data_IF_156280147899
#
_entry.id   IF_156280147899
#
_cell.length_a   1.000
_cell.length_b   1.000
_cell.length_c   1.000
_cell.angle_alpha   90.00
_cell.angle_beta   90.00
_cell.angle_gamma   90.00
#
_symmetry.space_group_name_H-M   'P 1'
#
loop_
_entity.id
_entity.type
_entity.pdbx_description
1 polymer ?
#
# COMPACT_ATOMS: atom_id res chain seq x y z
N UNK A 1 -55.11 -20.28 20.42
CA UNK A 1 -54.80 -19.17 20.56
C UNK A 1 -53.95 -19.17 20.86
N UNK A 2 -52.39 -18.68 20.72
CA UNK A 2 -52.19 -18.07 19.20
C UNK A 2 -50.86 -18.87 19.08
N UNK A 3 -49.94 -19.59 18.20
CA UNK A 3 -49.64 -19.59 16.94
C UNK A 3 -48.69 -18.62 16.20
N UNK A 4 -47.21 -18.30 16.79
CA UNK A 4 -46.73 -18.62 15.75
C UNK A 4 -46.78 -17.83 14.40
N UNK A 5 -45.47 -16.96 14.37
CA UNK A 5 -45.00 -16.20 13.33
C UNK A 5 -43.35 -16.72 13.51
N UNK A 6 -42.80 -17.97 12.52
CA UNK A 6 -41.36 -17.75 12.29
C UNK A 6 -41.39 -17.09 10.33
N UNK A 7 -40.26 -16.33 10.53
CA UNK A 7 -40.12 -16.12 8.98
C UNK A 7 -39.41 -17.19 8.08
N UNK A 8 -39.81 -17.37 7.30
CA UNK A 8 -39.07 -18.70 6.50
C UNK A 8 -38.44 -17.73 5.09
N UNK A 9 -37.15 -17.60 4.97
CA UNK A 9 -36.17 -17.38 4.43
C UNK A 9 -35.71 -18.20 3.27
N UNK A 10 -36.81 -18.15 2.50
CA UNK A 10 -36.66 -19.59 1.26
C UNK A 10 -35.38 -19.38 0.38
N UNK A 11 -34.53 -19.74 0.11
CA UNK A 11 -32.32 -19.58 -0.60
C UNK A 11 -33.54 -20.25 -1.87
N UNK A 12 -33.90 -19.34 -3.16
CA UNK A 12 -33.84 -19.50 -4.69
C UNK A 12 -32.24 -19.88 -5.17
N UNK A 13 -32.18 -21.22 -5.20
CA UNK A 13 -30.55 -21.94 -5.83
C UNK A 13 -31.08 -21.70 -7.68
N UNK A 14 -30.60 -20.36 -8.00
CA UNK A 14 -30.18 -20.36 -9.46
C UNK A 14 -29.22 -21.84 -9.96
N UNK A 15 -29.71 -22.72 -10.72
CA UNK A 15 -28.79 -23.71 -11.22
C UNK A 15 -28.83 -22.96 -12.91
N UNK A 16 -27.29 -23.20 -12.92
CA UNK A 16 -26.96 -22.47 -14.55
C UNK A 16 -27.37 -23.53 -15.81
N UNK A 17 -28.64 -23.43 -15.90
CA UNK A 17 -29.35 -24.28 -17.11
C UNK A 17 -30.00 -23.29 -17.78
N UNK A 18 -29.63 -23.08 -19.62
CA UNK A 18 -29.89 -22.45 -19.95
C UNK A 18 -31.67 -22.45 -20.83
N UNK A 19 -32.46 -22.08 -19.85
CA UNK A 19 -33.64 -21.86 -20.16
C UNK A 19 -33.62 -20.42 -21.05
N UNK A 20 -34.21 -20.77 -22.23
CA UNK A 20 -34.79 -19.64 -23.41
C UNK A 20 -36.17 -19.46 -22.36
N UNK A 21 -35.83 -17.81 -22.42
CA UNK A 21 -37.44 -16.92 -21.95
C UNK A 21 -38.30 -16.79 -22.94
N UNK A 22 -39.43 -17.27 -22.13
CA UNK A 22 -40.65 -17.09 -22.61
C UNK A 22 -40.79 -15.76 -23.48
N UNK A 23 -41.26 -15.96 -24.85
CA UNK A 23 -41.15 -14.20 -25.74
C UNK A 23 -42.98 -13.70 -24.93
N UNK A 24 -43.87 -13.79 -23.94
CA UNK A 24 -44.18 -13.27 -23.75
C UNK A 24 -43.77 -12.56 -22.59
N UNK A 25 -43.06 -13.57 -21.36
CA UNK A 25 -42.30 -12.35 -20.69
C UNK A 25 -41.12 -11.30 -21.29
N UNK A 26 -40.44 -11.41 -22.21
CA UNK A 26 -40.01 -10.62 -22.91
C UNK A 26 -40.31 -9.75 -23.20
N UNK A 27 -42.21 -9.51 -23.49
CA UNK A 27 -42.76 -8.70 -24.08
C UNK A 27 -43.63 -7.46 -23.27
N UNK A 28 -43.64 -8.18 -22.11
CA UNK A 28 -44.18 -7.31 -20.94
C UNK A 28 -43.06 -6.62 -20.15
N UNK A 29 -41.78 -7.22 -20.28
CA UNK A 29 -40.51 -6.23 -20.06
C UNK A 29 -40.25 -5.30 -20.61
N UNK A 30 -40.54 -5.15 -22.44
CA UNK A 30 -39.93 -4.36 -22.97
C UNK A 30 -41.32 -3.15 -23.36
N UNK A 31 -42.91 -3.48 -22.69
CA UNK A 31 -43.93 -2.85 -22.33
C UNK A 31 -43.65 -1.93 -20.96
N UNK A 32 -42.99 -2.73 -19.70
CA UNK A 32 -42.26 -1.47 -19.06
C UNK A 32 -41.17 -0.89 -19.30
N UNK A 33 -40.25 -1.03 -20.19
CA UNK A 33 -38.97 -0.08 -20.55
C UNK A 33 -39.94 1.21 -21.26
N UNK A 34 -40.79 1.01 -22.13
CA UNK A 34 -41.30 1.96 -22.92
C UNK A 34 -42.04 3.12 -22.12
N UNK A 35 -42.94 2.58 -21.09
CA UNK A 35 -43.29 3.75 -20.01
C UNK A 35 -42.49 4.32 -19.21
N UNK A 36 -41.79 3.53 -18.99
CA UNK A 36 -40.45 4.75 -18.37
C UNK A 36 -39.45 5.65 -19.05
N UNK A 37 -39.66 5.66 -20.57
CA UNK A 37 -39.23 6.34 -21.20
C UNK A 37 -39.77 6.99 -21.74
N UNK A 38 -41.10 7.55 -21.59
CA UNK A 38 -41.98 8.47 -22.32
C UNK A 38 -42.29 9.32 -20.89
N UNK A 39 -41.53 9.37 -19.52
CA UNK A 39 -41.63 10.12 -18.38
C UNK A 39 -40.64 11.52 -18.72
N UNK A 40 -39.49 11.22 -19.60
CA UNK A 40 -38.13 12.10 -19.31
C UNK A 40 -37.94 13.09 -20.74
N UNK A 41 -39.14 13.05 -21.94
CA UNK A 41 -38.81 14.12 -22.95
C UNK A 41 -39.43 15.58 -22.92
N UNK A 42 -39.44 16.37 -22.05
CA UNK A 42 -40.11 17.71 -22.38
C UNK A 42 -39.02 18.69 -21.85
N UNK A 43 -37.30 18.49 -21.92
CA UNK A 43 -36.21 19.48 -22.68
C UNK A 43 -35.83 19.69 -23.74
N UNK A 44 -36.85 20.73 -24.73
CA UNK A 44 -36.46 21.09 -25.51
C UNK A 44 -34.88 22.64 -25.38
N UNK A 45 -33.74 21.61 -25.88
CA UNK A 45 -33.07 23.21 -25.74
C UNK A 45 -33.14 23.43 -27.59
N UNK A 46 -33.11 25.10 -27.42
CA UNK A 46 -33.14 26.20 -28.55
C UNK A 46 -31.93 26.06 -29.13
N UNK A 47 -31.33 25.43 -29.89
CA UNK A 47 -30.15 25.82 -30.96
C UNK A 47 -30.37 26.22 -32.00
N UNK A 48 -29.97 28.05 -31.35
CA UNK A 48 -29.81 28.92 -32.47
C UNK A 48 -28.46 30.26 -31.92
N UNK A 49 -27.55 29.54 -31.17
CA UNK A 49 -26.57 30.24 -31.29
C UNK A 49 -25.40 30.40 -32.45
N UNK A 50 -24.99 31.45 -32.26
CA UNK A 50 -24.16 32.07 -33.90
C UNK A 50 -22.63 31.79 -33.29
N UNK A 51 -22.16 31.75 -34.58
CA UNK A 51 -20.93 31.32 -34.38
C UNK A 51 -19.79 32.36 -33.80
N UNK A 52 -19.00 32.55 -32.72
CA UNK A 52 -18.39 33.55 -31.75
C UNK A 52 -17.11 33.38 -32.83
N UNK A 53 -16.63 34.65 -33.12
CA UNK A 53 -15.34 35.07 -34.03
C UNK A 53 -14.21 34.69 -32.76
N UNK A 54 -13.36 34.17 -32.64
CA UNK A 54 -12.17 33.91 -32.26
C UNK A 54 -11.03 34.90 -32.50
N UNK A 55 -10.80 35.98 -31.61
CA UNK A 55 -9.92 37.45 -32.08
C UNK A 55 -8.77 36.97 -31.48
N UNK A 56 -7.76 36.48 -32.33
CA UNK A 56 -6.28 36.03 -31.54
C UNK A 56 -5.51 37.34 -31.18
N UNK A 57 -5.25 37.24 -29.87
CA UNK A 57 -4.69 38.17 -28.91
C UNK A 57 -3.18 37.70 -29.07
N UNK A 58 -2.37 38.84 -29.20
CA UNK A 58 -0.86 38.94 -29.45
C UNK A 58 -0.19 38.60 -27.72
N UNK A 59 0.97 37.78 -28.29
CA UNK A 59 1.78 37.25 -27.31
C UNK A 59 2.58 38.47 -26.76
N UNK A 60 2.43 38.85 -25.93
CA UNK A 60 3.65 39.88 -25.42
C UNK A 60 4.33 38.71 -23.98
N UNK A 61 5.85 38.94 -24.26
CA UNK A 61 6.44 38.26 -23.82
C UNK A 61 7.12 38.65 -22.39
N UNK A 62 6.77 37.75 -21.49
CA UNK A 62 7.15 38.03 -19.91
C UNK A 62 8.81 38.28 -19.83
N UNK A 63 9.07 38.58 -19.74
CA UNK A 63 10.44 39.17 -19.10
C UNK A 63 10.95 37.93 -17.74
N UNK A 64 11.80 37.41 -17.71
CA UNK A 64 11.88 36.44 -16.38
C UNK A 64 12.82 37.50 -15.08
N UNK A 65 12.34 37.76 -14.17
CA UNK A 65 13.10 37.56 -12.75
C UNK A 65 13.96 37.10 -12.64
N UNK A 66 15.21 37.99 -11.86
CA UNK A 66 16.59 37.43 -11.70
C UNK A 66 16.24 36.85 -9.87
N UNK A 67 17.59 35.73 -10.16
CA UNK A 67 17.91 34.91 -9.03
C UNK A 67 18.28 36.14 -7.54
N UNK A 68 17.48 36.29 -6.38
CA UNK A 68 18.51 36.55 -5.46
C UNK A 68 18.27 35.63 -4.49
N UNK A 69 19.23 35.63 -4.03
CA UNK A 69 20.18 35.12 -2.94
C UNK A 69 19.66 34.04 -2.06
N UNK A 70 19.49 32.71 -1.87
CA UNK A 70 18.75 32.14 -0.45
C UNK A 70 20.14 31.71 0.89
N UNK A 71 19.88 33.04 1.76
CA UNK A 71 20.52 32.91 3.13
C UNK A 71 20.52 31.56 3.59
N UNK A 72 22.12 31.32 4.25
CA UNK A 72 22.16 30.14 5.00
C UNK A 72 21.83 30.18 6.47
N UNK A 73 20.53 29.53 7.07
CA UNK A 73 20.15 29.43 7.69
C UNK A 73 20.96 28.04 8.70
N UNK A 74 22.08 28.96 9.48
CA UNK A 74 22.86 28.10 10.38
C UNK A 74 22.20 27.73 12.10
N UNK A 75 21.68 26.02 12.05
CA UNK A 75 21.40 25.69 12.87
C UNK A 75 22.70 25.58 14.17
N UNK A 76 22.50 26.11 15.36
CA UNK A 76 22.67 26.15 16.71
C UNK A 76 22.69 24.69 17.23
N UNK A 77 24.01 23.97 17.52
CA UNK A 77 23.76 22.98 17.86
C UNK A 77 24.28 22.98 19.62
N UNK A 78 23.26 22.88 20.47
CA UNK A 78 23.58 23.01 21.82
C UNK A 78 23.73 21.52 22.15
N UNK A 79 25.06 21.35 22.92
CA UNK A 79 25.43 20.08 23.55
C UNK A 79 24.73 19.56 24.87
N UNK A 80 24.98 17.98 24.39
CA UNK A 80 24.90 17.26 25.28
C UNK A 80 24.74 17.22 26.86
N UNK A 81 23.68 16.63 27.67
CA UNK A 81 23.73 15.87 28.59
C UNK A 81 23.75 14.72 28.82
N UNK A 82 24.48 13.91 29.21
CA UNK A 82 25.03 12.32 29.36
C UNK A 82 24.38 12.13 30.91
N UNK A 83 23.29 11.34 30.73
CA UNK A 83 22.78 10.86 32.11
C UNK A 83 23.16 9.14 32.39
N UNK A 84 24.41 8.80 32.93
CA UNK A 84 24.54 8.13 33.57
C UNK A 84 23.88 7.33 34.63
N UNK A 85 23.92 6.03 33.78
CA UNK A 85 23.17 4.93 35.31
C UNK A 85 23.88 3.88 34.60
N UNK A 86 24.85 3.50 35.80
CA UNK A 86 25.61 2.28 36.16
C UNK A 86 24.53 2.13 37.77
N UNK A 87 24.10 1.07 37.68
CA UNK A 87 24.83 -0.12 39.01
C UNK A 87 23.30 -1.56 38.83
N UNK A 88 23.91 -2.20 38.56
CA UNK A 88 23.74 -3.82 39.28
C UNK A 88 22.31 -4.41 39.89
N UNK A 89 21.98 -5.59 39.64
CA UNK A 89 23.03 -6.48 40.17
C UNK A 89 22.63 -8.04 39.74
N UNK A 90 23.33 -9.45 39.32
CA UNK A 90 23.05 -9.94 39.13
C UNK A 90 23.04 -11.58 38.60
N UNK A 91 23.01 -12.79 38.26
CA UNK A 91 22.34 -13.31 37.06
C UNK A 91 21.95 -14.68 37.78
N UNK A 92 21.09 -15.56 36.78
CA UNK A 92 20.55 -16.84 36.87
C UNK A 92 21.26 -17.74 35.90
N UNK A 93 22.23 -18.04 36.23
CA UNK A 93 22.95 -19.59 35.73
C UNK A 93 21.89 -20.72 35.81
N UNK A 94 21.78 -21.57 34.04
CA UNK A 94 20.64 -22.23 34.10
C UNK A 94 21.62 -23.59 33.21
N UNK A 95 21.88 -24.68 33.89
CA UNK A 95 22.45 -25.66 33.19
C UNK A 95 22.23 -26.63 32.14
N UNK A 96 23.25 -26.86 31.09
CA UNK A 96 22.70 -27.70 30.08
C UNK A 96 22.55 -29.21 30.45
N UNK A 97 21.85 -30.25 30.03
CA UNK A 97 22.55 -31.72 29.65
C UNK A 97 22.38 -31.67 28.29
N UNK A 98 23.54 -32.26 27.85
CA UNK A 98 24.26 -33.76 27.65
C UNK A 98 23.62 -34.72 27.22
N UNK A 99 24.00 -35.46 26.04
CA UNK A 99 24.46 -36.45 25.41
C UNK A 99 22.62 -37.27 25.29
N UNK A 100 22.45 -37.64 24.14
CA UNK A 100 23.15 -39.51 23.94
C UNK A 100 22.69 -39.93 22.05
N UNK A 101 23.32 -40.09 21.72
CA UNK A 101 22.92 -41.18 20.39
C UNK A 101 22.58 -42.48 20.89
N UNK A 102 22.21 -43.27 19.99
CA UNK A 102 22.53 -44.00 19.16
C UNK A 102 21.89 -44.17 17.94
N UNK A 103 23.11 -44.73 16.80
CA UNK A 103 22.82 -46.57 16.02
C UNK A 103 22.07 -46.16 14.94
N UNK A 104 22.48 -46.32 13.63
CA UNK A 104 22.45 -46.92 12.15
C UNK A 104 22.14 -48.58 12.92
N UNK A 105 21.52 -49.43 12.10
CA UNK A 105 21.99 -50.32 11.80
C UNK A 105 21.60 -50.51 9.89
N UNK A 106 23.25 -50.48 9.11
CA UNK A 106 23.35 -51.17 8.10
C UNK A 106 22.32 -52.51 7.24
N UNK A 107 22.41 -52.22 5.90
CA UNK A 107 21.67 -53.75 5.23
C UNK A 107 22.02 -53.33 4.07
N UNK A 108 23.09 -53.77 3.69
CA UNK A 108 22.94 -54.48 1.87
C UNK A 108 23.00 -55.54 1.35
N UNK A 109 23.17 -56.25 0.20
CA UNK A 109 23.13 -56.42 -0.58
C UNK A 109 22.12 -57.79 -1.30
N UNK A 110 22.05 -57.44 -2.66
CA UNK A 110 21.54 -59.00 -3.45
C UNK A 110 19.60 -58.92 -3.75
N UNK A 111 19.41 -59.05 -4.85
CA UNK A 111 19.95 -59.45 -6.14
C UNK A 111 18.84 -59.83 -7.36
N UNK A 112 19.51 -59.36 -8.53
CA UNK A 112 18.65 -60.49 -10.10
C UNK A 112 18.00 -58.71 -10.50
N UNK A 113 17.57 -58.61 -11.81
CA UNK A 113 18.44 -59.60 -13.17
C UNK A 113 17.04 -59.42 -14.37
N UNK A 114 17.79 -59.44 -15.41
CA UNK A 114 17.32 -59.39 -16.96
C UNK A 114 16.87 -58.12 -18.06
N UNK A 115 17.68 -58.24 -18.57
CA UNK A 115 17.34 -58.26 -20.12
C UNK A 115 16.29 -57.76 -20.80
N UNK A 116 15.72 -57.01 -21.60
CA UNK A 116 16.38 -57.20 -22.87
C UNK A 116 16.34 -56.31 -24.08
N UNK A 117 16.60 -55.90 -25.46
CA UNK A 117 16.64 -55.53 -27.00
C UNK A 117 15.84 -54.47 -27.20
N UNK A 118 16.60 -53.50 -28.06
CA UNK A 118 16.27 -53.58 -29.11
C UNK A 118 17.44 -52.25 -30.24
N UNK A 119 17.73 -52.69 -31.45
CA UNK A 119 18.39 -51.82 -32.15
C UNK A 119 17.70 -50.82 -32.72
N UNK A 120 18.36 -49.66 -33.57
CA UNK A 120 18.35 -49.53 -34.81
C UNK A 120 19.17 -48.16 -35.20
N UNK A 121 19.87 -48.59 -36.32
CA UNK A 121 20.55 -47.97 -37.04
C UNK A 121 21.54 -46.38 -37.38
N UNK A 122 22.32 -46.65 -37.73
CA UNK A 122 23.25 -45.71 -38.15
C UNK A 122 23.39 -45.63 -39.69
N UNK A 123 23.34 -44.08 -40.55
CA UNK A 123 24.58 -43.51 -40.73
C UNK A 123 23.98 -41.87 -41.12
N UNK A 124 25.12 -41.31 -42.34
CA UNK A 124 26.25 -40.63 -41.75
C UNK A 124 26.49 -39.57 -41.68
N UNK A 125 27.73 -39.24 -41.06
CA UNK A 125 28.91 -38.11 -40.67
C UNK A 125 28.57 -37.31 -42.04
N UNK A 126 27.88 -36.29 -41.45
CA UNK A 126 28.72 -34.63 -42.50
C UNK A 126 29.79 -33.86 -40.99
N UNK A 127 30.81 -33.73 -41.71
CA UNK A 127 31.57 -32.87 -40.24
C UNK A 127 31.49 -31.58 -40.89
N UNK A 128 31.37 -31.04 -39.84
CA UNK A 128 31.35 -29.41 -39.57
C UNK A 128 32.33 -29.29 -38.54
N UNK A 129 33.35 -28.03 -39.03
CA UNK A 129 34.24 -27.60 -38.27
C UNK A 129 34.26 -27.52 -36.30
N UNK A 130 35.14 -28.41 -35.71
CA UNK A 130 35.20 -28.46 -34.46
C UNK A 130 34.72 -26.85 -33.53
N UNK A 131 33.37 -26.67 -33.12
CA UNK A 131 33.10 -25.86 -32.40
C UNK A 131 34.34 -25.86 -31.02
N UNK A 132 34.86 -25.44 -30.75
CA UNK A 132 35.18 -25.16 -29.75
C UNK A 132 34.81 -24.56 -28.52
N UNK A 133 34.09 -25.71 -27.83
CA UNK A 133 33.12 -25.27 -26.60
C UNK A 133 33.80 -25.85 -25.96
N UNK A 134 35.44 -25.65 -25.70
CA UNK A 134 36.15 -25.73 -24.53
C UNK A 134 36.26 -24.78 -23.46
N UNK A 135 34.81 -25.16 -22.09
CA UNK A 135 35.47 -24.40 -21.17
C UNK A 135 36.96 -24.81 -20.82
N UNK A 136 38.14 -24.00 -21.13
CA UNK A 136 39.44 -24.00 -20.27
C UNK A 136 39.41 -23.60 -18.71
N UNK A 137 38.18 -24.64 -17.91
CA UNK A 137 38.40 -24.35 -15.91
C UNK A 137 39.69 -24.65 -15.72
N UNK A 138 40.75 -24.23 -15.02
CA UNK A 138 41.95 -24.92 -14.86
C UNK A 138 41.00 -26.15 -13.76
N UNK A 139 42.03 -27.18 -13.95
CA UNK A 139 41.24 -28.61 -13.22
C UNK A 139 41.91 -28.19 -11.69
N UNK A 140 42.68 -27.12 -11.28
CA UNK A 140 42.91 -27.17 -9.70
C UNK A 140 41.43 -27.20 -8.64
N UNK A 141 41.34 -27.97 -7.94
CA UNK A 141 40.40 -27.96 -7.24
C UNK A 141 39.21 -27.56 -6.70
N UNK A 142 37.74 -28.22 -7.34
CA UNK A 142 36.78 -27.87 -7.58
C UNK A 142 36.00 -28.14 -6.10
N UNK A 143 35.32 -27.46 -5.72
CA UNK A 143 34.45 -27.86 -4.23
C UNK A 143 32.59 -27.89 -4.62
N UNK A 144 32.21 -28.84 -4.35
CA UNK A 144 31.07 -28.89 -4.46
C UNK A 144 29.87 -28.13 -3.15
N UNK A 145 29.27 -27.23 -3.45
CA UNK A 145 28.56 -26.75 -1.73
C UNK A 145 27.26 -27.00 -2.17
N UNK A 146 26.68 -27.30 -1.29
CA UNK A 146 25.03 -27.51 -1.48
C UNK A 146 24.13 -26.33 -0.69
N UNK A 147 23.14 -25.64 -1.42
CA UNK A 147 22.64 -24.22 -0.43
C UNK A 147 22.07 -24.77 0.22
N UNK A 148 22.23 -24.23 1.55
CA UNK A 148 21.46 -24.15 2.70
C UNK A 148 20.00 -24.38 2.75
N UNK A 149 19.48 -24.31 3.56
CA UNK A 149 17.32 -24.45 3.73
C UNK A 149 17.09 -23.18 3.38
N UNK A 150 18.33 -22.12 3.98
CA UNK A 150 17.41 -20.81 4.27
C UNK A 150 17.87 -20.16 2.61
N UNK A 151 18.64 -21.11 1.86
CA UNK A 151 18.98 -20.93 0.04
C UNK A 151 20.05 -19.68 0.58
N UNK A 152 20.81 -19.48 1.41
CA UNK A 152 22.02 -19.55 1.78
C UNK A 152 23.26 -20.09 1.54
N UNK A 153 24.26 -19.57 0.76
CA UNK A 153 25.74 -20.29 0.50
C UNK A 153 26.89 -20.87 1.98
N UNK A 154 26.99 -21.56 2.44
CA UNK A 154 27.96 -21.72 3.83
C UNK A 154 29.32 -22.29 3.19
N UNK A 155 30.21 -22.00 3.53
CA UNK A 155 31.66 -22.26 2.83
C UNK A 155 32.29 -23.83 3.66
N UNK A 156 32.51 -24.68 3.32
CA UNK A 156 32.88 -25.73 4.45
C UNK A 156 34.47 -25.28 5.18
N UNK A 157 34.00 -25.70 6.29
CA UNK A 157 35.39 -25.32 7.50
C UNK A 157 36.67 -25.52 6.78
N UNK A 158 36.88 -26.46 6.00
CA UNK A 158 37.97 -26.51 5.37
C UNK A 158 39.11 -25.60 4.18
N UNK A 159 37.38 -25.36 3.07
CA UNK A 159 37.79 -24.16 2.63
C UNK A 159 38.03 -23.00 3.39
N UNK A 160 37.34 -22.32 4.29
CA UNK A 160 37.39 -21.52 4.67
C UNK A 160 39.06 -21.47 5.44
N UNK A 161 39.57 -22.25 5.74
CA UNK A 161 41.23 -22.30 6.40
C UNK A 161 42.23 -22.07 5.46
N UNK A 162 41.82 -22.74 4.25
CA UNK A 162 42.72 -22.37 3.09
C UNK A 162 42.95 -21.01 2.17
N UNK A 163 41.49 -20.48 2.73
CA UNK A 163 41.39 -19.50 1.50
C UNK A 163 41.78 -17.97 1.78
N UNK A 164 42.75 -17.14 1.50
CA UNK A 164 43.12 -16.42 1.49
C UNK A 164 41.82 -14.72 1.25
N UNK A 165 41.81 -14.24 2.20
CA UNK A 165 40.69 -13.09 2.33
C UNK A 165 40.29 -12.18 1.20
N UNK A 166 41.54 -12.34 0.11
CA UNK A 166 40.99 -11.75 -1.66
C UNK A 166 41.23 -12.77 -2.33
N UNK A 167 41.12 -14.10 -2.04
CA UNK A 167 40.98 -15.33 -3.49
C UNK A 167 39.74 -14.72 -3.96
N UNK A 168 39.54 -14.52 -5.09
CA UNK A 168 38.65 -14.90 -6.32
C UNK A 168 38.14 -15.98 -6.50
N UNK A 169 36.67 -15.93 -6.97
CA UNK A 169 36.30 -17.25 -6.65
C UNK A 169 35.20 -17.35 -8.18
N UNK A 170 35.17 -18.45 -9.09
CA UNK A 170 34.23 -18.72 -10.15
C UNK A 170 33.14 -19.83 -9.93
N UNK A 171 31.82 -19.12 -9.64
CA UNK A 171 30.64 -19.98 -9.52
C UNK A 171 30.13 -20.83 -10.57
N UNK A 172 29.80 -22.32 -10.49
CA UNK A 172 29.36 -22.81 -11.99
C UNK A 172 28.21 -23.31 -11.82
N UNK A 173 27.16 -23.46 -11.99
CA UNK A 173 26.42 -24.32 -12.43
C UNK A 173 26.46 -25.91 -13.09
N UNK A 174 26.70 -27.12 -12.70
CA UNK A 174 26.78 -28.05 -12.91
C UNK A 174 25.75 -28.81 -12.72
N UNK A 175 24.50 -28.73 -13.67
CA UNK A 175 23.31 -29.84 -13.65
C UNK A 175 22.39 -29.00 -12.30
N UNK A 176 22.32 -29.34 -11.10
CA UNK A 176 21.68 -29.02 -9.76
C UNK A 176 22.55 -28.61 -8.38
N UNK A 177 24.09 -28.61 -8.85
CA UNK A 177 25.09 -28.70 -7.87
C UNK A 177 25.68 -27.34 -8.26
N UNK A 178 26.31 -26.22 -7.45
CA UNK A 178 27.12 -25.30 -7.44
C UNK A 178 28.39 -25.44 -7.61
N UNK A 179 29.39 -25.57 -8.31
CA UNK A 179 30.70 -25.89 -8.13
C UNK A 179 31.47 -24.42 -7.76
N UNK A 180 32.04 -24.25 -7.30
CA UNK A 180 33.11 -23.63 -6.85
C UNK A 180 34.33 -23.58 -7.18
N UNK A 181 35.30 -22.94 -8.42
CA UNK A 181 36.67 -22.86 -8.72
C UNK A 181 37.25 -21.54 -8.23
N UNK A 182 38.62 -21.94 -7.64
CA UNK A 182 39.59 -21.01 -7.11
C UNK A 182 40.08 -20.25 -8.30
N UNK A 183 39.92 -19.04 -8.78
CA UNK A 183 40.45 -18.24 -9.54
C UNK A 183 41.81 -17.24 -9.50
N UNK A 184 42.55 -17.18 -10.67
CA UNK A 184 43.29 -15.92 -9.93
C UNK A 184 42.78 -14.62 -10.96
N UNK A 185 43.13 -13.63 -10.74
CA UNK A 185 42.85 -12.65 -11.48
C UNK A 185 42.81 -12.55 -12.83
N UNK A 186 44.23 -13.25 -13.58
CA UNK A 186 45.06 -13.18 -14.62
C UNK A 186 43.47 -14.06 -15.62
N UNK A 187 43.19 -14.79 -15.02
CA UNK A 187 41.74 -15.94 -15.59
C UNK A 187 40.36 -15.03 -15.70
N UNK A 188 40.07 -13.79 -14.82
CA UNK A 188 38.88 -13.77 -15.18
C UNK A 188 38.47 -12.85 -16.37
N UNK A 189 39.37 -12.18 -16.95
CA UNK A 189 38.82 -11.79 -18.89
C UNK A 189 38.70 -13.16 -19.54
N UNK A 190 38.90 -14.53 -19.05
CA UNK A 190 39.02 -15.47 -20.00
C UNK A 190 37.29 -16.29 -19.07
N UNK A 191 36.95 -15.58 -18.48
CA UNK A 191 35.64 -15.98 -18.03
C UNK A 191 34.55 -15.62 -18.34
N UNK A 192 33.87 -16.13 -19.80
CA UNK A 192 32.84 -15.71 -20.18
C UNK A 192 31.40 -16.12 -19.40
N UNK A 193 31.06 -14.49 -19.10
CA UNK A 193 29.64 -14.63 -18.15
C UNK A 193 28.39 -15.34 -19.11
N UNK A 194 27.87 -16.62 -18.96
CA UNK A 194 26.98 -17.79 -19.68
C UNK A 194 25.39 -16.76 -19.11
N UNK A 195 25.41 -16.01 -20.05
CA UNK A 195 24.16 -15.55 -19.91
C UNK A 195 23.72 -16.50 -20.90
N UNK A 196 22.80 -17.07 -19.86
CA UNK A 196 21.76 -18.12 -20.48
C UNK A 196 20.55 -16.99 -21.66
N UNK A 197 21.13 -17.40 -22.58
CA UNK A 197 19.88 -17.07 -23.61
C UNK A 197 18.64 -17.53 -23.44
N UNK A 198 18.02 -16.75 -22.77
CA UNK A 198 16.61 -17.52 -22.55
C UNK A 198 16.44 -17.36 -24.20
N UNK A 199 16.36 -18.71 -24.52
CA UNK A 199 15.46 -19.15 -25.57
C UNK A 199 13.68 -18.04 -25.46
N UNK A 200 13.42 -17.45 -26.04
CA UNK A 200 12.52 -16.85 -26.31
C UNK A 200 11.31 -18.12 -25.91
N UNK A 201 10.85 -18.46 -25.28
CA UNK A 201 9.71 -19.34 -25.13
C UNK A 201 8.81 -19.22 -25.98
N UNK A 202 8.56 -20.16 -27.21
CA UNK A 202 7.35 -20.20 -27.82
C UNK A 202 6.45 -19.92 -26.84
N UNK A 203 5.32 -19.13 -27.20
CA UNK A 203 3.89 -18.94 -26.22
C UNK A 203 3.47 -20.07 -26.68
N UNK A 204 4.22 -21.23 -26.08
CA UNK A 204 3.01 -22.08 -25.23
C UNK A 204 1.76 -21.02 -24.06
N UNK A 205 0.73 -21.12 -24.38
CA UNK A 205 -0.40 -20.14 -23.70
C UNK A 205 0.49 -21.33 -22.47
N UNK A 206 0.98 -20.18 -21.20
CA UNK A 206 0.95 -20.36 -19.76
C UNK A 206 -0.65 -20.34 -19.08
N UNK A 207 -0.83 -21.94 -19.25
CA UNK A 207 -2.14 -21.74 -18.73
C UNK A 207 -1.80 -21.15 -17.53
N UNK A 208 -2.16 -20.52 -17.04
CA UNK A 208 -3.06 -19.74 -15.92
C UNK A 208 -3.43 -20.60 -14.99
N UNK A 209 -2.30 -21.12 -14.10
CA UNK A 209 -2.32 -22.18 -13.34
C UNK A 209 -3.65 -21.25 -12.75
N UNK A 210 -4.44 -21.80 -12.32
CA UNK A 210 -5.85 -21.13 -11.23
C UNK A 210 -5.41 -21.49 -10.56
N UNK A 211 -5.39 -19.99 -9.58
CA UNK A 211 -5.11 -20.10 -8.25
C UNK A 211 -6.28 -20.49 -8.06
N UNK A 212 -6.16 -22.28 -7.13
CA UNK A 212 -6.90 -22.54 -6.93
C UNK A 212 -7.31 -21.39 -5.64
N UNK A 213 -8.82 -20.56 -5.71
CA UNK A 213 -9.40 -19.58 -5.02
C UNK A 213 -8.92 -20.54 -3.68
N UNK A 214 -8.20 -19.70 -2.95
CA UNK A 214 -7.94 -20.49 -0.96
C UNK A 214 -9.70 -20.15 -0.62
N UNK A 215 -10.21 -21.05 0.22
CA UNK A 215 -11.36 -20.42 0.96
C UNK A 215 -10.87 -19.87 2.04
N UNK A 216 -11.17 -18.61 2.19
CA UNK A 216 -10.46 -17.64 3.50
C UNK A 216 -10.76 -15.94 2.48
N UNK A 217 -10.56 -15.42 3.30
CA UNK A 217 -10.19 -13.85 3.42
C UNK A 217 -9.39 -13.45 2.38
N UNK A 218 -10.08 -12.76 1.06
CA UNK A 218 -8.91 -12.16 -0.32
C UNK A 218 -8.65 -10.42 0.65
N UNK A 219 -7.08 -10.59 -0.20
CA UNK A 219 -7.12 -9.19 0.22
C UNK A 219 -7.37 -7.93 -0.63
N UNK A 220 -7.80 -6.61 -0.27
CA UNK A 220 -8.40 -5.92 -1.22
C UNK A 220 -7.51 -5.28 -1.65
N UNK A 221 -7.24 -5.09 -2.54
CA UNK A 221 -5.79 -4.75 -3.10
C UNK A 221 -6.31 -3.05 -4.13
N UNK A 222 -7.44 -2.49 -4.55
CA UNK A 222 -7.88 -1.47 -5.22
C UNK A 222 -7.50 -0.55 -3.61
N UNK A 223 -7.90 -1.09 -2.12
CA UNK A 223 -7.85 -0.06 -1.14
C UNK A 223 -6.48 -0.02 -0.60
N UNK A 224 -5.53 -0.66 -1.09
CA UNK A 224 -3.79 -0.05 -0.71
C UNK A 224 -3.06 0.79 -2.06
N UNK A 225 -3.45 0.84 -3.09
CA UNK A 225 -2.86 0.84 -4.56
C UNK A 225 -3.80 2.31 -5.16
N UNK A 226 -3.45 3.30 -4.01
CA UNK A 226 -4.36 4.60 -4.73
C UNK A 226 -3.71 5.35 -5.78
N UNK A 227 -2.21 5.16 -5.53
CA UNK A 227 -1.28 5.43 -6.80
C UNK A 227 -0.77 4.34 -7.56
N UNK A 228 -0.40 4.73 -8.83
CA UNK A 228 0.81 3.39 -9.84
C UNK A 228 2.09 3.86 -9.09
N UNK A 229 2.39 2.40 -8.75
CA UNK A 229 4.12 1.91 -8.40
C UNK A 229 4.73 1.38 -9.84
N UNK A 230 5.84 1.92 -9.50
CA UNK A 230 7.05 1.24 -10.04
C UNK A 230 7.06 -0.58 -9.62
N UNK A 231 6.68 -0.94 -10.59
CA UNK A 231 6.56 -2.96 -10.22
C UNK A 231 5.60 -2.94 -9.14
N UNK A 232 4.35 -2.43 -9.51
CA UNK A 232 3.35 -2.98 -9.07
C UNK A 232 2.88 -3.98 -8.93
N UNK A 233 2.73 -4.82 -9.83
CA UNK A 233 2.63 -6.04 -9.88
C UNK A 233 3.00 -7.26 -9.38
N UNK A 234 4.72 -6.98 -9.43
CA UNK A 234 5.50 -7.42 -8.17
C UNK A 234 5.05 -7.67 -6.78
N UNK A 235 4.91 -5.95 -5.97
CA UNK A 235 5.19 -5.59 -4.80
C UNK A 235 3.16 -6.52 -4.55
N UNK A 236 2.57 -6.63 -5.70
CA UNK A 236 0.85 -6.61 -5.43
C UNK A 236 1.04 -8.62 -5.03
N UNK A 237 2.35 -9.23 -5.88
CA UNK A 237 1.98 -10.91 -5.65
C UNK A 237 2.67 -10.81 -4.29
N UNK A 238 3.57 -10.14 -4.07
CA UNK A 238 4.63 -10.14 -2.57
C UNK A 238 3.75 -9.55 -1.45
N UNK A 239 2.74 -8.60 -1.48
CA UNK A 239 1.58 -8.48 -0.57
C UNK A 239 0.95 -9.38 -0.56
N UNK A 240 0.22 -10.08 -1.23
CA UNK A 240 -0.67 -11.22 -1.57
C UNK A 240 -0.26 -12.32 -0.62
N UNK A 241 1.23 -12.46 -1.04
CA UNK A 241 1.56 -13.71 -0.23
C UNK A 241 1.80 -13.23 1.21
N UNK A 242 1.93 -11.88 1.89
CA UNK A 242 2.31 -11.61 3.04
C UNK A 242 0.76 -11.41 3.83
N UNK A 243 -0.36 -11.59 3.19
CA UNK A 243 -1.36 -11.22 3.34
C UNK A 243 -2.02 -13.07 3.78
N UNK A 244 -1.83 -14.01 3.03
CA UNK A 244 -2.02 -15.13 3.43
C UNK A 244 -1.40 -15.82 3.99
N UNK A 245 -0.43 -15.56 4.69
CA UNK A 245 0.54 -15.67 6.05
C UNK A 245 0.14 -15.07 7.25
N UNK A 246 -0.36 -13.67 7.17
CA UNK A 246 -1.34 -13.30 8.57
C UNK A 246 -2.65 -14.28 8.51
N UNK A 247 -3.42 -14.51 7.46
CA UNK A 247 -4.11 -15.50 7.49
C UNK A 247 -4.42 -16.84 7.84
N UNK A 248 -3.29 -17.40 8.28
CA UNK A 248 -2.83 -18.53 8.51
C UNK A 248 -3.03 -18.80 10.21
N UNK A 249 -3.20 -20.19 10.32
CA UNK A 249 -3.92 -20.60 11.59
C UNK A 249 -3.23 -21.41 12.41
N UNK A 250 -2.24 -21.20 13.28
CA UNK A 250 -1.45 -19.40 13.87
C UNK A 250 -1.54 -19.02 12.53
N UNK A 251 -1.11 -17.91 12.82
CA UNK A 251 -0.33 -16.44 11.87
C UNK A 251 0.96 -16.67 12.00
N UNK A 252 1.47 -16.78 11.07
CA UNK A 252 2.85 -16.39 10.64
C UNK A 252 3.59 -15.10 10.32
N UNK A 253 3.09 -14.47 11.54
CA UNK A 253 3.68 -13.26 11.79
C UNK A 253 5.20 -13.10 11.50
N UNK A 254 6.10 -13.70 11.89
CA UNK A 254 7.30 -12.95 11.86
C UNK A 254 7.86 -13.17 10.07
N UNK A 255 7.36 -14.79 9.89
CA UNK A 255 7.30 -14.66 7.92
C UNK A 255 6.75 -13.97 7.08
N UNK A 256 5.35 -13.15 7.48
CA UNK A 256 4.39 -12.03 6.37
C UNK A 256 5.57 -10.69 6.91
N UNK A 257 6.00 -10.49 8.13
CA UNK A 257 6.77 -9.65 8.26
C UNK A 257 8.05 -9.24 7.50
N UNK A 258 8.92 -10.33 7.02
CA UNK A 258 9.78 -10.48 6.35
C UNK A 258 9.77 -10.33 5.06
N UNK A 259 8.55 -10.63 4.46
CA UNK A 259 7.99 -9.64 2.88
C UNK A 259 7.71 -8.41 2.97
N UNK A 260 6.76 -7.83 4.15
CA UNK A 260 6.54 -6.83 4.09
C UNK A 260 8.24 -5.78 4.06
N UNK A 261 9.07 -6.48 4.98
CA UNK A 261 10.66 -5.58 5.28
C UNK A 261 11.47 -5.96 3.64
N UNK A 262 11.19 -6.92 3.18
CA UNK A 262 11.34 -6.99 2.11
C UNK A 262 11.43 -6.37 0.68
N UNK A 263 9.60 -6.15 0.90
CA UNK A 263 9.39 -5.16 0.15
C UNK A 263 10.17 -3.48 0.37
N UNK A 264 9.93 -2.81 1.60
CA UNK A 264 10.44 -1.68 1.74
C UNK A 264 12.00 -1.30 1.69
N UNK A 265 13.04 -3.11 2.02
CA UNK A 265 14.26 -2.68 1.65
C UNK A 265 14.46 -2.69 -0.22
N UNK A 266 13.44 -3.54 -0.52
CA UNK A 266 14.04 -4.18 -1.76
C UNK A 266 13.82 -2.72 -3.28
N UNK A 267 12.35 -2.53 -2.88
CA UNK A 267 11.73 -1.51 -3.88
C UNK A 267 12.25 0.06 -3.88
N UNK A 268 12.46 0.37 -1.97
CA UNK A 268 12.32 1.73 -1.77
C UNK A 268 14.20 1.92 -2.48
N UNK A 269 15.40 1.20 -2.08
CA UNK A 269 16.40 0.75 -2.52
C UNK A 269 17.19 1.43 -4.10
N UNK A 270 16.90 0.64 -5.26
CA UNK A 270 16.90 1.00 -6.10
C UNK A 270 16.51 2.16 -6.79
N UNK A 271 15.34 3.00 -6.31
CA UNK A 271 14.65 4.13 -7.32
C UNK A 271 15.28 5.20 -6.37
N UNK A 272 15.66 6.33 -6.71
CA UNK A 272 16.66 7.38 -6.03
C UNK A 272 15.83 8.26 -5.34
N UNK A 273 14.49 7.92 -5.38
CA UNK A 273 13.19 8.61 -4.52
C UNK A 273 13.00 7.75 -3.55
N UNK A 274 12.80 8.65 -2.27
CA UNK A 274 11.59 7.52 -1.01
C UNK A 274 10.60 7.64 -1.95
N UNK A 275 9.89 6.33 -2.27
CA UNK A 275 8.51 6.57 -3.33
C UNK A 275 7.82 6.64 -1.24
N UNK A 276 7.06 7.93 -1.56
CA UNK A 276 6.36 8.03 -0.23
C UNK A 276 4.96 7.02 -0.32
N UNK A 277 4.55 6.62 -2.06
CA UNK A 277 3.46 6.39 -2.27
C UNK A 277 3.52 4.63 -1.83
N UNK A 278 4.74 3.80 -2.26
CA UNK A 278 5.09 2.35 -1.66
C UNK A 278 4.48 2.62 -0.21
N UNK A 279 5.44 3.80 1.11
CA UNK A 279 5.31 3.34 2.31
C UNK A 279 3.82 3.91 2.38
N UNK A 280 3.12 4.30 2.01
CA UNK A 280 1.51 4.72 2.14
C UNK A 280 1.03 3.17 1.72
N UNK A 281 1.30 2.64 0.74
CA UNK A 281 0.61 1.43 0.39
C UNK A 281 0.78 0.30 1.56
N UNK A 282 1.82 0.54 1.84
CA UNK A 282 2.46 -0.44 2.89
C UNK A 282 1.64 -0.52 4.44
N UNK A 283 1.18 0.80 4.79
CA UNK A 283 0.43 1.32 5.63
C UNK A 283 -1.15 0.92 5.67
N UNK A 284 -1.42 1.21 4.72
CA UNK A 284 -2.83 0.58 4.38
C UNK A 284 -3.09 -0.84 4.21
N UNK A 285 -1.84 -1.16 4.04
CA UNK A 285 -1.99 -2.89 3.77
C UNK A 285 -2.21 -3.11 5.48
N UNK A 286 -1.18 -2.82 5.93
CA UNK A 286 -0.76 -3.17 7.39
C UNK A 286 -2.34 -3.06 8.18
N UNK A 287 -2.85 -1.79 7.99
CA UNK A 287 -4.03 -1.27 8.76
C UNK A 287 -4.82 -2.55 8.59
N UNK A 288 -4.87 -2.86 7.04
CA UNK A 288 -6.36 -3.68 6.46
C UNK A 288 -5.91 -5.36 7.22
N UNK A 289 -4.37 -5.94 8.10
CA UNK A 289 -4.20 -6.89 8.24
C UNK A 289 -4.79 -6.52 9.85
N UNK A 290 -4.59 -5.32 10.54
CA UNK A 290 -4.98 -5.19 11.74
C UNK A 290 -6.39 -5.08 11.71
N UNK A 291 -7.24 -5.02 11.18
CA UNK A 291 -8.53 -5.11 10.87
C UNK A 291 -9.23 -6.35 10.78
N UNK A 292 -8.45 -7.05 10.18
CA UNK A 292 -9.11 -8.49 9.60
C UNK A 292 -8.40 -9.62 10.42
N UNK A 293 -7.32 -9.24 11.08
CA UNK A 293 -6.35 -10.69 11.65
C UNK A 293 -6.48 -10.12 13.19
N UNK A 294 -7.07 -8.83 13.91
CA UNK A 294 -6.82 -8.18 15.42
C UNK A 294 -4.91 -8.25 15.55
N UNK A 295 -4.23 -7.55 14.67
CA UNK A 295 -2.64 -7.67 14.93
C UNK A 295 -2.21 -6.21 15.77
N UNK A 296 -2.88 -5.90 16.91
CA UNK A 296 -2.51 -4.04 16.85
C UNK A 296 -1.20 -3.61 17.18
N UNK A 297 -0.35 -4.97 17.14
CA UNK A 297 1.12 -4.38 16.98
C UNK A 297 1.96 -4.00 15.83
N UNK A 298 1.15 -4.05 14.58
CA UNK A 298 1.51 -3.36 13.36
C UNK A 298 1.43 -2.11 13.11
N UNK A 299 0.74 -1.69 14.03
CA UNK A 299 0.05 0.14 14.36
C UNK A 299 1.72 0.53 14.94
N UNK A 300 2.04 0.03 15.97
CA UNK A 300 3.52 0.34 16.34
C UNK A 300 4.86 0.00 15.73
N UNK A 301 4.67 -0.69 14.54
CA UNK A 301 5.52 -0.94 13.50
C UNK A 301 5.79 0.31 12.65
N UNK A 302 4.30 0.51 11.77
CA UNK A 302 4.04 1.65 10.71
C UNK A 302 4.54 2.89 11.43
N UNK A 303 4.10 3.18 12.69
CA UNK A 303 4.90 4.43 13.49
C UNK A 303 6.69 4.26 13.83
N UNK A 304 7.34 3.44 13.70
CA UNK A 304 8.58 3.51 14.08
C UNK A 304 9.40 3.44 12.79
N UNK A 305 8.75 2.85 11.77
CA UNK A 305 9.25 2.41 10.65
C UNK A 305 9.23 3.00 9.54
N UNK A 306 7.84 3.21 9.41
CA UNK A 306 7.35 3.81 8.12
C UNK A 306 7.05 5.16 7.84
N UNK A 307 6.34 5.65 8.80
CA UNK A 307 5.59 7.10 8.88
C UNK A 307 6.69 8.24 8.85
N UNK A 308 7.69 8.49 9.34
CA UNK A 308 8.58 9.25 9.81
C UNK A 308 9.21 9.50 8.42
N UNK A 309 9.24 8.42 7.49
CA UNK A 309 10.21 7.92 6.03
C UNK A 309 9.49 8.99 5.10
N UNK A 310 8.24 9.12 5.51
CA UNK A 310 7.12 10.07 4.01
C UNK A 310 7.58 11.37 4.03
N UNK A 311 7.97 11.77 2.60
CA UNK A 311 8.22 13.34 2.53
C UNK A 311 7.51 13.91 2.00
N UNK A 312 6.24 13.23 1.40
CA UNK A 312 5.18 13.83 0.63
C UNK A 312 4.14 14.03 2.11
N UNK A 313 3.96 15.42 2.31
CA UNK A 313 3.17 16.02 3.40
C UNK A 313 1.53 15.51 3.53
N UNK A 314 0.76 15.46 2.20
CA UNK A 314 -0.25 14.90 2.02
C UNK A 314 -0.47 13.55 2.11
N UNK A 315 0.53 12.63 1.80
CA UNK A 315 0.69 11.10 1.79
C UNK A 315 0.88 11.18 3.25
N UNK A 316 1.57 11.83 4.16
CA UNK A 316 1.89 11.34 5.55
C UNK A 316 0.66 12.11 6.59
N UNK A 317 -0.10 12.87 5.88
CA UNK A 317 -1.11 12.82 6.66
C UNK A 317 -2.60 11.80 6.12
N UNK A 318 -2.54 11.40 4.96
CA UNK A 318 -3.48 10.46 4.74
C UNK A 318 -2.87 9.03 5.64
N UNK A 319 -1.85 9.03 5.75
CA UNK A 319 -1.38 7.96 6.46
C UNK A 319 -1.70 8.23 8.06
N UNK A 320 -1.46 8.82 8.32
CA UNK A 320 -2.17 9.55 9.84
C UNK A 320 -3.36 9.37 9.85
N UNK A 321 -3.94 10.01 9.10
CA UNK A 321 -5.92 9.46 9.66
C UNK A 321 -6.26 8.12 9.26
N UNK A 322 -5.40 6.90 8.38
CA UNK A 322 -5.61 5.70 8.43
C UNK A 322 -5.34 5.00 9.91
N UNK A 323 -4.22 5.45 9.91
CA UNK A 323 -3.41 4.82 11.47
C UNK A 323 -4.34 5.50 12.54
N UNK A 324 -5.07 6.62 13.22
CA UNK A 324 -5.26 7.19 13.73
C UNK A 324 -7.12 6.35 13.57
N UNK A 325 -7.49 5.98 12.53
CA UNK A 325 -8.81 5.23 12.41
C UNK A 325 -8.64 3.95 13.01
N UNK A 326 -7.41 3.38 12.41
CA UNK A 326 -7.61 1.43 12.80
C UNK A 326 -7.26 1.35 14.29
N UNK A 327 -6.10 2.93 14.70
CA UNK A 327 -6.04 2.67 16.34
C UNK A 327 -7.05 2.61 17.08
N UNK A 328 -8.37 3.36 16.59
CA UNK A 328 -9.24 3.71 17.24
C UNK A 328 -10.21 2.24 17.20
N UNK A 329 -10.55 1.64 16.02
CA UNK A 329 -11.00 0.48 15.94
C UNK A 329 -10.43 -0.80 16.94
N UNK A 330 -9.59 -0.78 16.81
CA UNK A 330 -8.78 -1.44 18.18
C UNK A 330 -8.34 -1.45 19.44
N UNK A 331 -9.21 -0.25 19.74
CA UNK A 331 -9.67 0.07 21.69
C UNK A 331 -8.19 0.96 21.67
N UNK A 332 -7.15 1.44 21.06
CA UNK A 332 -6.67 2.21 21.45
C UNK A 332 -6.45 3.69 21.18
N UNK A 333 -6.94 4.27 21.76
CA UNK A 333 -7.58 5.92 21.59
C UNK A 333 -6.33 6.68 21.81
N UNK A 334 -5.28 6.30 22.86
CA UNK A 334 -4.37 7.26 23.00
C UNK A 334 -3.55 7.33 21.75
N UNK A 335 -3.35 6.56 21.20
CA UNK A 335 -2.44 6.66 19.60
C UNK A 335 -3.07 6.92 18.52
N UNK A 336 -4.78 6.92 18.74
CA UNK A 336 -5.59 7.43 17.66
C UNK A 336 -4.93 9.21 18.05
N UNK A 337 -5.18 9.85 19.51
CA UNK A 337 -4.82 11.18 19.59
C UNK A 337 -3.25 11.54 19.29
N UNK A 338 -2.42 11.01 19.46
CA UNK A 338 -1.02 11.00 19.10
C UNK A 338 -1.03 11.19 17.62
N UNK A 339 -1.84 10.55 16.79
CA UNK A 339 -1.77 10.66 15.04
C UNK A 339 -2.61 11.88 14.83
N UNK A 340 -3.63 11.63 15.14
CA UNK A 340 -4.80 13.18 15.06
C UNK A 340 -4.34 14.21 15.82
N UNK A 341 -3.25 14.02 17.10
CA UNK A 341 -2.26 15.88 16.64
C UNK A 341 -1.18 16.14 16.06
N UNK A 342 -0.56 14.87 15.57
CA UNK A 342 0.34 14.93 14.43
C UNK A 342 -0.19 15.35 12.73
N UNK A 343 -1.52 15.06 12.92
CA UNK A 343 -2.11 15.58 11.47
C UNK A 343 -2.71 16.76 11.10
N UNK A 344 -3.06 17.57 12.84
CA UNK A 344 -2.93 19.09 12.86
C UNK A 344 -2.26 19.96 12.69
N UNK A 345 -1.05 19.05 13.67
CA UNK A 345 -0.08 19.83 13.66
C UNK A 345 0.76 20.09 11.76
N UNK A 346 0.58 19.05 10.65
CA UNK A 346 0.93 19.26 9.61
C UNK A 346 0.02 20.19 8.78
N UNK A 347 -1.14 20.34 9.25
CA UNK A 347 -2.53 20.82 8.61
C UNK A 347 -2.01 22.10 8.85
N UNK A 348 -1.21 22.46 10.30
CA UNK A 348 -0.99 23.98 10.87
C UNK A 348 0.46 24.74 10.28
N UNK A 349 1.19 23.64 9.18
CA UNK A 349 2.16 23.97 8.28
C UNK A 349 1.86 24.60 6.86
N UNK A 350 0.47 24.43 6.62
CA UNK A 350 0.19 24.73 5.34
C UNK A 350 0.63 26.45 5.16
N UNK A 351 1.04 26.90 4.09
CA UNK A 351 0.59 28.32 4.34
C UNK A 351 -0.56 28.90 3.66
N UNK A 352 -1.45 29.74 4.64
CA UNK A 352 -2.49 31.02 4.87
C UNK A 352 -2.96 30.72 2.73
N UNK A 353 -2.26 31.55 1.65
CA UNK A 353 -2.69 30.95 0.62
C UNK A 353 -3.05 29.34 -0.16
N UNK A 354 -2.89 28.41 0.71
CA UNK A 354 -3.07 27.40 0.30
C UNK A 354 -4.34 26.71 1.06
N UNK A 355 -5.59 27.40 1.07
CA UNK A 355 -6.82 27.10 1.72
C UNK A 355 -7.45 25.69 1.11
N UNK A 356 -7.29 25.92 0.20
CA UNK A 356 -7.84 24.32 -0.88
C UNK A 356 -7.12 23.49 0.04
N UNK A 357 -5.79 23.35 0.18
CA UNK A 357 -5.07 22.16 0.81
C UNK A 357 -5.29 22.06 1.98
N UNK A 358 -5.95 23.30 3.18
CA UNK A 358 -5.82 22.95 4.37
C UNK A 358 -7.41 22.82 4.33
N UNK A 359 -8.62 23.25 3.77
CA UNK A 359 -9.42 22.71 4.00
C UNK A 359 -10.33 21.29 3.48
N UNK A 360 -9.35 20.59 2.30
CA UNK A 360 -9.34 19.22 2.03
C UNK A 360 -8.32 18.60 3.14
N UNK A 361 -7.95 18.78 3.38
CA UNK A 361 -7.31 18.07 4.75
C UNK A 361 -8.13 18.25 6.07
N UNK A 362 -8.78 19.30 6.34
CA UNK A 362 -10.11 18.93 7.54
C UNK A 362 -10.36 18.38 7.31
N UNK A 363 -11.56 17.96 6.04
CA UNK A 363 -12.60 17.56 5.32
C UNK A 363 -12.13 15.94 5.56
N UNK A 364 -10.97 15.30 4.76
CA UNK A 364 -10.35 14.01 5.23
C UNK A 364 -10.25 14.03 6.61
N UNK A 365 -9.54 14.64 7.76
CA UNK A 365 -9.28 14.32 9.38
C UNK A 365 -10.92 14.39 9.77
N UNK A 366 -11.90 15.03 9.38
CA UNK A 366 -13.48 14.80 10.00
C UNK A 366 -14.18 13.94 9.29
N UNK A 367 -13.71 13.92 8.19
CA UNK A 367 -14.32 12.35 7.79
C UNK A 367 -13.72 11.35 8.24
N UNK A 368 -12.78 11.04 8.61
CA UNK A 368 -12.11 9.90 9.41
C UNK A 368 -12.56 9.58 10.79
N UNK A 369 -12.63 11.43 11.55
CA UNK A 369 -13.56 11.42 12.42
C UNK A 369 -15.29 11.16 13.19
N UNK A 370 -15.64 11.21 11.61
CA UNK A 370 -17.00 11.27 11.77
C UNK A 370 -17.94 9.80 12.21
N UNK A 371 -17.39 8.38 11.63
CA UNK A 371 -17.85 7.15 12.03
C UNK A 371 -17.57 6.63 13.16
N UNK A 372 -16.48 7.53 14.37
CA UNK A 372 -15.96 6.94 15.62
C UNK A 372 -16.49 7.94 16.92
N UNK A 373 -16.59 9.25 15.82
CA UNK A 373 -17.51 10.21 17.32
C UNK A 373 -18.86 9.77 17.94
N UNK A 374 -18.98 10.50 19.36
CA UNK A 374 -20.33 9.77 20.04
C UNK A 374 -19.57 8.25 20.99
N UNK A 375 -19.02 7.58 20.82
CA UNK A 375 -18.26 6.16 21.02
C UNK A 375 -17.09 6.06 21.68
N UNK A 376 -16.32 6.80 21.67
CA UNK A 376 -15.02 6.99 22.33
C UNK A 376 -13.92 7.69 22.00
N UNK A 377 -14.22 8.93 21.18
CA UNK A 377 -13.48 10.03 21.18
C UNK A 377 -13.42 11.18 21.76
N UNK A 378 -12.73 11.71 22.81
CA UNK A 378 -13.04 12.54 23.88
C UNK A 378 -13.50 13.74 23.01
N UNK A 379 -14.65 14.72 23.83
CA UNK A 379 -14.39 16.23 23.43
C UNK A 379 -13.36 16.78 23.51
N UNK A 380 -12.59 17.12 23.78
CA UNK A 380 -11.05 17.50 23.85
C UNK A 380 -10.84 17.07 23.11
N UNK A 381 -10.39 15.74 22.51
CA UNK A 381 -10.04 15.79 20.59
C UNK A 381 -10.12 17.00 19.91
N UNK A 382 -12.02 16.65 19.96
CA UNK A 382 -12.83 17.38 18.58
C UNK A 382 -12.62 18.84 18.86
N UNK A 383 -12.68 19.23 20.05
CA UNK A 383 -12.46 20.96 20.38
C UNK A 383 -10.41 20.70 19.62
N UNK A 384 -9.28 20.53 19.71
CA UNK A 384 -8.48 20.23 18.88
C UNK A 384 -8.94 20.69 18.27
N UNK A 385 -9.30 19.32 16.91
CA UNK A 385 -9.24 19.33 15.43
C UNK A 385 -10.37 21.16 15.29
N UNK A 386 -11.46 21.15 15.74
CA UNK A 386 -11.92 22.90 15.98
C UNK A 386 -11.61 24.00 16.14
N UNK A 387 -10.61 23.73 16.99
CA UNK A 387 -9.57 25.20 17.56
C UNK A 387 -8.54 25.64 16.35
N UNK A 388 -7.86 24.10 16.12
CA UNK A 388 -7.05 24.20 14.53
C UNK A 388 -7.79 25.05 13.32
N UNK A 389 -8.87 24.66 13.20
CA UNK A 389 -9.80 25.07 11.72
C UNK A 389 -10.00 26.34 12.20
N UNK A 390 -10.51 26.72 13.51
CA UNK A 390 -11.25 28.32 14.01
C UNK A 390 -9.81 29.46 13.35
N UNK A 391 -8.87 28.66 13.56
CA UNK A 391 -7.08 29.60 13.09
C UNK A 391 -7.67 30.62 11.51
N UNK A 392 -7.98 29.59 10.74
CA UNK A 392 -8.40 30.22 9.15
C UNK A 392 -9.56 30.73 9.09
N UNK A 393 -10.47 30.90 10.20
CA UNK A 393 -12.56 31.26 9.87
C UNK A 393 -11.92 32.92 9.32
N UNK A 394 -11.00 33.62 9.92
CA UNK A 394 -10.53 35.12 9.57
C UNK A 394 -10.06 35.28 8.14
N UNK A 395 -9.69 34.14 7.73
CA UNK A 395 -8.72 34.16 6.49
C UNK A 395 -9.31 33.93 5.27
N UNK A 396 -10.94 33.32 5.66
CA UNK A 396 -11.85 32.90 4.54
C UNK A 396 -11.87 34.04 3.59
N UNK A 397 -12.00 34.62 2.40
CA UNK A 397 -11.89 34.96 1.51
C UNK A 397 -13.06 34.85 0.37
N UNK A 398 -12.69 33.66 0.11
CA UNK A 398 -13.89 32.75 -0.42
C UNK A 398 -15.21 32.31 0.11
N UNK A 399 -16.13 32.33 -0.92
CA UNK A 399 -17.40 31.91 -0.32
C UNK A 399 -17.69 30.12 0.06
N UNK A 400 -16.53 29.46 -1.13
CA UNK A 400 -17.24 28.06 -0.75
C UNK A 400 -16.26 27.72 0.36
N UNK A 401 -15.12 28.20 0.40
CA UNK A 401 -14.26 27.82 1.89
C UNK A 401 -14.63 28.41 2.84
N UNK A 402 -15.79 29.55 2.71
CA UNK A 402 -16.73 29.55 4.15
C UNK A 402 -17.90 28.54 4.30
N UNK A 403 -18.53 28.27 3.52
CA UNK A 403 -19.11 27.39 3.43
C UNK A 403 -18.79 25.87 3.81
N UNK A 404 -17.69 25.13 3.22
CA UNK A 404 -17.25 24.28 3.78
C UNK A 404 -16.87 24.50 4.80
N UNK A 405 -16.04 25.30 5.86
CA UNK A 405 -15.86 25.59 7.03
C UNK A 405 -17.09 25.57 7.90
N UNK A 406 -17.95 25.89 7.27
CA UNK A 406 -19.60 25.44 7.88
C UNK A 406 -20.00 24.40 8.18
N UNK A 407 -20.08 23.72 7.25
CA UNK A 407 -20.31 21.89 7.04
C UNK A 407 -18.80 21.07 7.49
N UNK A 408 -17.99 21.48 7.70
CA UNK A 408 -17.43 20.81 8.85
C UNK A 408 -17.56 21.11 10.50
N UNK A 409 -17.68 22.02 10.66
CA UNK A 409 -18.03 22.48 12.23
C UNK A 409 -19.38 21.38 12.20
N UNK A 410 -20.10 21.63 11.66
CA UNK A 410 -21.39 20.91 11.67
C UNK A 410 -21.24 18.96 11.64
N UNK A 411 -20.14 19.20 10.69
CA UNK A 411 -19.45 17.58 11.15
C UNK A 411 -19.30 16.93 12.29
N UNK A 412 -18.25 18.09 13.06
CA UNK A 412 -17.95 18.15 14.19
C UNK A 412 -18.67 18.00 15.29
N UNK A 413 -20.44 18.05 15.13
CA UNK A 413 -21.42 18.28 15.82
C UNK A 413 -21.12 19.76 17.18
N UNK A 414 -20.03 20.69 16.34
CA UNK A 414 -20.36 21.99 17.17
C UNK A 414 -21.62 23.05 16.45
N UNK A 415 -22.56 22.36 16.26
CA UNK A 415 -23.68 23.16 15.44
C UNK A 415 -23.98 24.50 16.17
N UNK A 416 -23.94 25.15 17.30
CA UNK A 416 -23.88 26.36 17.68
C UNK A 416 -23.13 27.23 17.07
N UNK A 417 -21.66 26.93 17.39
CA UNK A 417 -20.48 27.49 16.45
C UNK A 417 -20.73 27.45 15.21
N UNK A 418 -21.10 26.10 14.26
CA UNK A 418 -21.52 26.41 12.98
C UNK A 418 -22.32 27.70 12.54
N UNK A 419 -23.64 27.94 13.41
CA UNK A 419 -24.83 28.49 13.02
C UNK A 419 -24.13 30.09 13.13
N UNK A 420 -23.70 30.14 14.08
CA UNK A 420 -23.02 31.55 14.56
C UNK A 420 -21.81 31.88 13.70
N UNK A 421 -21.31 31.00 12.75
CA UNK A 421 -20.12 31.42 11.64
C UNK A 421 -21.09 31.72 10.46
N UNK A 422 -22.03 30.73 9.95
CA UNK A 422 -23.02 31.13 9.49
C UNK A 422 -23.12 32.62 9.07
N UNK A 423 -24.32 32.78 10.40
CA UNK A 423 -24.41 34.37 10.38
C UNK A 423 -23.53 35.04 10.03
N UNK A 424 -22.34 34.60 10.38
CA UNK A 424 -21.40 36.32 10.64
C UNK A 424 -21.23 36.29 9.11
N UNK A 425 -21.05 35.27 8.53
CA UNK A 425 -20.49 35.28 7.02
C UNK A 425 -21.52 35.54 6.33
N UNK A 426 -22.96 35.60 6.78
CA UNK A 426 -24.21 36.67 5.52
C UNK A 426 -24.08 37.96 6.02
N UNK A 427 -23.51 38.47 7.21
CA UNK A 427 -23.54 39.71 7.39
C UNK A 427 -22.55 40.32 6.97
N UNK A 428 -21.42 39.90 5.97
CA UNK A 428 -20.11 40.21 5.47
C UNK A 428 -20.62 40.30 4.17
N UNK A 429 -21.53 39.63 3.64
CA UNK A 429 -21.24 39.70 2.40
C UNK A 429 -22.17 40.55 1.81
N UNK A 430 -21.40 41.40 0.93
CA UNK A 430 -22.39 42.70 0.07
C UNK A 430 -23.44 42.33 -0.81
N UNK A 431 -24.56 43.08 -0.24
CA UNK A 431 -26.46 42.55 -1.31
C UNK A 431 -25.98 42.73 -2.75
N UNK A 432 -25.01 43.89 -2.73
CA UNK A 432 -25.53 44.20 -4.47
C UNK A 432 -24.48 43.73 -5.17
N UNK A 433 -23.67 42.55 -4.52
CA UNK A 433 -23.24 41.82 -5.80
C UNK A 433 -24.07 40.95 -6.16
N UNK A 434 -24.29 40.72 -8.08
CA UNK A 434 -25.47 39.71 -7.95
C UNK A 434 -24.50 38.20 -7.96
N UNK A 435 -22.96 38.09 -7.67
CA UNK A 435 -22.35 37.21 -7.63
C UNK A 435 -22.70 36.27 -6.00
N UNK A 436 -23.19 37.24 -5.21
CA UNK A 436 -23.51 36.49 -3.96
C UNK A 436 -24.87 36.60 -3.49
N UNK A 437 -25.84 36.50 -4.34
CA UNK A 437 -27.31 36.28 -4.58
C UNK A 437 -27.22 34.66 -4.46
N UNK A 438 -26.73 34.00 -5.43
CA UNK A 438 -26.72 32.26 -5.15
C UNK A 438 -25.79 31.90 -3.73
N UNK A 439 -24.55 32.50 -3.28
CA UNK A 439 -24.23 32.34 -2.05
C UNK A 439 -25.41 32.63 -1.05
N UNK A 440 -25.53 33.42 -0.96
CA UNK A 440 -26.42 34.07 0.03
C UNK A 440 -27.60 33.25 0.74
N UNK A 441 -28.50 32.08 -0.27
CA UNK A 441 -28.93 31.27 -0.66
C UNK A 441 -28.45 29.70 0.26
N UNK A 442 -27.40 29.15 -0.80
CA UNK A 442 -26.87 28.72 0.45
C UNK A 442 -26.45 28.63 1.76
N UNK A 443 -26.23 29.53 2.38
CA UNK A 443 -25.97 30.05 3.42
C UNK A 443 -27.13 29.82 4.38
N UNK A 444 -28.30 30.73 3.89
CA UNK A 444 -29.91 30.59 4.20
C UNK A 444 -30.19 28.88 4.15
N UNK A 445 -30.04 28.05 3.39
CA UNK A 445 -30.54 26.60 2.98
C UNK A 445 -29.68 25.99 4.53
N UNK A 446 -27.97 25.89 4.68
CA UNK A 446 -27.35 25.68 5.49
C UNK A 446 -27.73 26.46 6.91
N UNK A 447 -28.04 27.31 7.26
CA UNK A 447 -28.77 27.87 8.83
C UNK A 447 -29.86 27.29 8.73
N UNK A 448 -30.76 26.71 7.58
CA UNK A 448 -32.51 26.40 8.19
C UNK A 448 -31.91 24.85 8.40
N UNK A 449 -31.39 24.19 7.54
CA UNK A 449 -30.63 22.88 8.38
C UNK A 449 -29.91 22.58 9.29
N UNK A 450 -29.32 23.39 9.75
CA UNK A 450 -28.72 23.74 11.77
C UNK A 450 -29.51 23.54 12.22
N UNK A 451 -30.62 24.95 11.80
CA UNK A 451 -31.65 25.97 13.06
C UNK A 451 -32.88 24.83 13.13
N UNK A 452 -33.05 23.68 12.56
CA UNK A 452 -34.00 22.84 12.38
C UNK A 452 -33.76 21.38 13.41
N UNK A 453 -32.31 21.33 13.52
CA UNK A 453 -32.26 20.00 14.46
C UNK A 453 -32.85 20.10 15.85
N UNK A 454 -33.28 18.96 16.15
CA UNK A 454 -34.51 18.66 17.18
C UNK A 454 -33.59 18.53 18.54
N UNK A 455 -34.18 19.48 19.72
CA UNK A 455 -34.10 19.95 20.76
C UNK A 455 -33.69 18.38 21.45
N UNK A 456 -33.06 18.07 22.06
CA UNK A 456 -32.81 16.79 23.10
C UNK A 456 -33.88 16.18 23.74
#
# INVERSE_FOLDING_TARGET
MSEEEKDHVEIVKISDEDEELDPEEIKELESIIEEVTEEHDDEKYDTDAEPIEIVEEEKEALETPQDDEFEKYDFPSDEITAVDLSSEENPRKIEAPSTDEPKTPTISPEDLGGEENAASQQEPAIEKPPIITGHVIPQDECWLIKPTKSGGLTLPKELRDKVHPQQNFALVLEGHELAFYMINEEDIPKLRLVRKKIEPKVKGKKGKREKKKKEGPEPDFPRYFHFELEDQGKIQDALESAFYKFAENPPLVGEAMNIVIYILTSFIKNHRMNDSRLRQTIIFFLCHIVEQFNQPQLIDFCQREIIDEIQSSYLYQICLNQLAYTSFIMGKPEKADEFITKCVEVIDKYDAGEMYAIMDSFKHLIHTLTPIQGKRISKEELTLVKNSLDKYADKLVDVDYQIQFIELLERLDFVDEAYDKAKFFMDKIDPENPAAAGSMDQFKEIRRRIGHKPAE
#
